data_IF_664128060856
#
_entry.id   IF_664128060856
#
_cell.length_a   1.000
_cell.length_b   1.000
_cell.length_c   1.000
_cell.angle_alpha   90.00
_cell.angle_beta   90.00
_cell.angle_gamma   90.00
#
_symmetry.space_group_name_H-M   'P 1'
#
loop_
_entity.id
_entity.type
_entity.pdbx_description
1 polymer ?
#
# COMPACT_ATOMS: atom_id res chain seq x y z
N UNK A 1 -5.36 -8.66 -20.92
CA UNK A 1 -4.39 -8.13 -20.37
C UNK A 1 -5.32 -7.69 -18.99
N UNK A 2 -4.91 -7.77 -17.86
CA UNK A 2 -5.85 -7.25 -16.50
C UNK A 2 -5.52 -5.37 -16.26
N UNK A 3 -6.70 -4.45 -16.61
CA UNK A 3 -6.08 -3.31 -15.93
C UNK A 3 -5.92 -2.72 -14.61
N UNK A 4 -4.76 -3.70 -14.16
CA UNK A 4 -3.90 -3.88 -13.05
C UNK A 4 -3.07 -3.12 -13.08
N UNK A 5 -2.15 -2.19 -12.37
CA UNK A 5 -1.37 -1.14 -12.43
C UNK A 5 -0.50 -2.27 -10.69
N UNK A 6 0.19 -2.90 -10.82
CA UNK A 6 0.96 -3.45 -9.51
C UNK A 6 1.91 -2.43 -9.21
N UNK A 7 2.05 -2.30 -7.61
CA UNK A 7 2.84 -1.33 -6.83
C UNK A 7 4.17 -1.87 -6.07
N UNK A 8 5.16 -2.83 -6.24
CA UNK A 8 6.05 -3.24 -5.35
C UNK A 8 6.47 -2.60 -4.22
N UNK A 9 6.16 -3.26 -3.13
CA UNK A 9 6.60 -2.56 -1.93
C UNK A 9 7.82 -4.13 -0.79
N UNK A 10 8.77 -3.76 -0.41
CA UNK A 10 9.38 -4.64 0.67
C UNK A 10 8.67 -4.51 1.87
N UNK A 11 8.62 -5.48 2.27
CA UNK A 11 7.76 -6.28 3.78
C UNK A 11 7.23 -7.06 4.34
N UNK A 12 7.24 -7.55 5.31
CA UNK A 12 6.59 -8.10 6.10
C UNK A 12 4.65 -8.61 6.02
N UNK A 13 3.94 -9.55 6.74
CA UNK A 13 2.75 -9.49 6.97
C UNK A 13 2.06 -7.83 7.96
N UNK A 14 2.93 -8.04 8.97
CA UNK A 14 2.36 -6.92 9.65
C UNK A 14 2.76 -5.33 9.53
N UNK A 15 3.89 -5.30 8.68
CA UNK A 15 3.64 -3.78 8.41
C UNK A 15 3.31 -3.56 6.84
N UNK A 16 2.97 -4.40 6.39
CA UNK A 16 1.93 -4.47 5.21
C UNK A 16 0.27 -4.60 5.71
N UNK A 17 -0.08 -4.78 6.51
CA UNK A 17 -1.25 -4.74 7.89
C UNK A 17 -0.98 -2.89 8.14
N UNK A 18 -0.34 -2.71 8.47
CA UNK A 18 0.03 -1.34 8.93
C UNK A 18 0.19 0.06 7.80
N UNK A 19 0.65 -0.92 6.89
CA UNK A 19 1.03 0.40 5.30
C UNK A 19 -0.75 0.13 4.91
N UNK A 20 -1.70 -0.48 4.86
CA UNK A 20 -2.58 -0.40 4.34
C UNK A 20 -3.75 0.47 5.33
N UNK A 21 -3.45 0.18 6.64
CA UNK A 21 -4.27 0.92 7.91
C UNK A 21 -4.07 2.03 7.35
N UNK A 22 -2.67 3.00 7.03
CA UNK A 22 -2.21 4.03 7.49
C UNK A 22 -2.83 5.01 5.80
N UNK A 23 -2.41 4.35 4.69
CA UNK A 23 -3.16 4.49 3.51
C UNK A 23 -4.42 4.63 3.47
N UNK A 24 -5.61 4.26 3.94
CA UNK A 24 -7.20 4.30 4.76
C UNK A 24 -6.90 5.16 5.11
N UNK A 25 -6.76 5.35 6.60
CA UNK A 25 -7.35 6.12 7.29
C UNK A 25 -6.30 7.83 7.50
N UNK A 26 -5.37 7.61 7.13
CA UNK A 26 -4.67 9.30 6.99
C UNK A 26 -4.21 9.77 5.66
N UNK A 27 -4.17 8.77 4.19
CA UNK A 27 -4.56 9.06 3.34
C UNK A 27 -5.80 9.22 2.37
N UNK A 28 -6.65 8.39 3.09
CA UNK A 28 -7.91 8.34 2.21
C UNK A 28 -7.68 7.62 0.61
N UNK A 29 -7.15 6.62 0.48
CA UNK A 29 -6.57 5.77 -0.74
C UNK A 29 -6.52 3.84 0.04
N UNK A 30 -7.80 3.68 -0.78
CA UNK A 30 -8.17 2.32 -0.91
C UNK A 30 -7.53 1.52 -1.81
N UNK A 31 -7.03 0.73 -1.70
CA UNK A 31 -5.97 -0.47 -2.48
C UNK A 31 -6.32 -1.86 -1.77
N UNK A 32 -6.14 -3.02 -3.19
CA UNK A 32 -5.91 -3.94 -2.57
C UNK A 32 -5.13 -4.57 -2.52
N UNK A 33 -3.85 -5.42 -0.95
CA UNK A 33 -2.97 -5.33 -0.95
C UNK A 33 -2.82 -7.19 -0.85
N UNK A 34 -1.95 -7.38 -1.43
CA UNK A 34 -1.42 -8.82 -2.10
C UNK A 34 0.02 -9.51 -1.09
N UNK A 35 -0.01 -9.82 -0.32
CA UNK A 35 0.97 -11.21 0.42
C UNK A 35 1.14 -12.09 0.44
N UNK A 36 2.19 -12.91 1.16
CA UNK A 36 2.29 -14.07 1.13
C UNK A 36 1.21 -14.82 1.95
N UNK A 37 0.44 -16.16 0.74
CA UNK A 37 1.33 -17.12 0.23
C UNK A 37 1.49 -16.69 -1.51
N UNK A 38 0.63 -15.89 -1.76
CA UNK A 38 0.60 -15.28 -3.85
C UNK A 38 1.49 -14.80 -3.98
N UNK A 39 2.51 -13.74 -3.21
CA UNK A 39 3.76 -13.74 -3.76
C UNK A 39 4.63 -13.65 -2.68
N UNK A 40 6.25 -13.76 -3.14
CA UNK A 40 7.10 -14.08 -2.52
C UNK A 40 7.28 -13.54 -1.34
N UNK A 41 7.80 -14.23 0.22
CA UNK A 41 7.90 -13.24 1.41
C UNK A 41 8.49 -12.41 1.41
N UNK A 42 8.23 -11.23 2.46
CA UNK A 42 8.94 -10.27 2.44
C UNK A 42 8.57 -8.70 0.88
N UNK A 43 7.81 -9.65 0.53
CA UNK A 43 6.77 -8.71 -0.95
C UNK A 43 5.44 -7.87 -0.48
N UNK A 44 5.08 -7.07 -0.50
CA UNK A 44 4.00 -6.19 -0.69
C UNK A 44 3.51 -6.03 -1.85
N UNK A 45 2.60 -6.24 -2.48
CA UNK A 45 1.83 -6.22 -3.97
C UNK A 45 0.57 -5.49 -3.99
N UNK A 46 0.70 -3.75 -3.69
CA UNK A 46 -0.65 -3.36 -3.94
C UNK A 46 -1.24 -3.26 -5.34
N UNK A 47 -2.52 -3.40 -5.39
CA UNK A 47 -3.31 -3.33 -6.83
C UNK A 47 -3.70 -2.44 -7.12
N UNK A 48 -3.82 -1.13 -8.02
CA UNK A 48 -4.37 -0.32 -8.49
C UNK A 48 -5.04 -0.42 -9.64
N UNK A 49 -6.14 0.09 -9.73
CA UNK A 49 -7.30 -0.20 -10.75
C UNK A 49 -7.30 1.38 -11.01
N UNK A 50 -6.86 1.83 -11.75
CA UNK A 50 -7.31 3.61 -12.27
C UNK A 50 -8.27 3.44 -13.05
N UNK A 51 -9.41 4.20 -12.75
CA UNK A 51 -10.71 4.41 -13.72
C UNK A 51 -11.14 5.97 -14.34
N UNK A 52 -11.20 5.83 -15.35
CA UNK A 52 -12.20 7.34 -16.05
C UNK A 52 -12.46 8.03 -15.06
N UNK A 53 -13.30 7.73 -13.86
CA UNK A 53 -13.34 9.33 -12.95
C UNK A 53 -12.07 9.56 -11.96
N UNK A 54 -11.03 8.78 -12.07
CA UNK A 54 -10.21 9.71 -11.74
C UNK A 54 -9.19 10.50 -12.23
N UNK A 55 -8.83 11.59 -11.84
CA UNK A 55 -8.59 12.88 -12.46
C UNK A 55 -7.00 12.75 -12.35
N UNK A 56 -6.23 13.24 -13.36
CA UNK A 56 -4.66 12.98 -13.01
C UNK A 56 -4.28 14.02 -11.50
N UNK A 57 -4.69 14.95 -10.78
CA UNK A 57 -4.56 15.15 -9.67
C UNK A 57 -4.89 14.24 -8.52
N UNK A 58 -5.95 13.10 -8.58
CA UNK A 58 -6.04 12.03 -8.00
C UNK A 58 -4.83 10.91 -8.36
N UNK A 59 -4.33 10.63 -9.75
CA UNK A 59 -2.88 10.08 -10.13
C UNK A 59 -1.59 10.58 -9.14
N UNK A 60 -1.90 11.90 -9.16
CA UNK A 60 -0.90 12.73 -8.29
C UNK A 60 -0.31 12.08 -7.18
N UNK A 61 -1.34 12.89 -6.53
CA UNK A 61 -2.08 12.59 -4.64
C UNK A 61 -1.23 10.90 -4.68
N UNK A 62 -1.67 9.82 -5.36
CA UNK A 62 -1.57 8.70 -5.13
C UNK A 62 -0.06 8.02 -5.50
N UNK A 63 0.58 8.66 -6.34
CA UNK A 63 1.96 8.33 -6.52
C UNK A 63 2.64 8.94 -5.59
N UNK A 64 2.53 9.72 -5.19
CA UNK A 64 3.54 11.07 -4.23
C UNK A 64 2.89 10.54 -2.80
N UNK A 65 1.95 10.21 -2.47
CA UNK A 65 1.44 9.18 -1.33
C UNK A 65 2.33 7.49 -1.00
N UNK A 66 2.08 7.44 -2.37
CA UNK A 66 2.85 5.95 -2.14
C UNK A 66 4.45 5.85 -2.25
N UNK A 67 5.39 6.99 -2.53
CA UNK A 67 6.70 7.41 -2.62
C UNK A 67 6.92 7.57 -0.96
N UNK A 68 6.14 8.50 -0.10
CA UNK A 68 6.09 8.92 1.08
C UNK A 68 6.13 7.52 1.88
N UNK A 69 4.83 6.98 1.88
CA UNK A 69 4.66 5.46 2.91
C UNK A 69 5.78 4.65 2.11
N UNK A 70 6.38 4.05 1.13
CA UNK A 70 7.39 3.51 1.19
C UNK A 70 8.61 4.00 1.63
N UNK A 71 9.01 5.29 1.50
CA UNK A 71 10.20 5.76 2.21
C UNK A 71 9.55 5.28 4.21
N UNK A 72 8.87 5.57 4.54
CA UNK A 72 8.12 5.60 5.80
C UNK A 72 8.56 3.65 6.28
N UNK A 73 8.05 2.84 4.99
CA UNK A 73 8.48 1.55 5.22
C UNK A 73 10.15 1.40 5.60
N UNK A 74 10.18 1.60 5.00
CA UNK A 74 12.19 1.46 4.58
C UNK A 74 12.44 2.01 5.92
N UNK A 75 12.26 3.01 6.49
CA UNK A 75 12.35 3.70 7.52
C UNK A 75 12.20 2.99 8.89
N UNK A 76 11.43 2.06 8.33
CA UNK A 76 10.78 0.88 10.13
C UNK A 76 9.54 1.49 10.45
N UNK A 77 8.88 2.63 10.28
CA UNK A 77 8.08 3.26 10.81
C UNK A 77 6.85 2.16 11.04
N UNK A 78 6.67 1.60 10.36
CA UNK A 78 5.45 0.52 10.22
C UNK A 78 5.74 -1.38 11.14
N UNK A 79 6.91 -1.33 11.55
CA UNK A 79 7.46 -2.63 12.29
C UNK A 79 6.63 -2.28 13.44
N UNK A 80 5.93 -3.58 13.88
CA UNK A 80 4.58 -3.51 14.59
C UNK A 80 6.26 -3.67 16.25
N UNK A 81 5.50 -2.98 17.16
CA UNK A 81 5.61 -3.12 18.53
C UNK A 81 3.83 -3.39 18.74
N UNK A 82 2.90 -2.88 17.86
CA UNK A 82 1.75 -3.31 18.03
C UNK A 82 0.72 -3.31 16.81
N UNK A 83 0.48 -4.56 16.52
CA UNK A 83 -0.54 -4.74 15.24
C UNK A 83 -2.07 -3.76 15.35
N UNK A 84 -1.86 -2.55 14.66
CA UNK A 84 -3.21 -2.09 14.70
C UNK A 84 -4.67 -2.57 13.98
N UNK A 85 -5.71 -2.92 15.23
CA UNK A 85 -6.57 -3.25 14.66
C UNK A 85 -7.69 -2.91 13.81
N UNK A 86 -7.82 -3.31 12.51
CA UNK A 86 -8.95 -2.81 11.85
C UNK A 86 -10.27 -3.23 12.34
N UNK A 87 -11.10 -2.13 13.01
CA UNK A 87 -12.63 -2.03 12.67
C UNK A 87 -13.62 -2.53 11.80
#
# INVERSE_FOLDING_TARGET
>A
DSCVTPVYMKGGLPEATNVIVDLRENHGIFCSIVVYPVVPKDVILLRLIPTAVHSLEDVRYTIETFAKVKARLEGGEYKAERIMNMN
#
